data_IF_509307022009
#
_entry.id   IF_509307022009
#
_cell.length_a   1.000
_cell.length_b   1.000
_cell.length_c   1.000
_cell.angle_alpha   90.00
_cell.angle_beta   90.00
_cell.angle_gamma   90.00
#
_symmetry.space_group_name_H-M   'P 1'
#
loop_
_entity.id
_entity.type
_entity.pdbx_description
1 polymer ?
#
# COMPACT_ATOMS: atom_id res chain seq x y z
N UNK A 1 2.14 16.67 5.06
CA UNK A 1 0.83 16.23 4.32
C UNK A 1 1.59 15.74 3.27
N UNK A 2 2.39 14.80 2.87
CA UNK A 2 3.39 15.39 1.85
C UNK A 2 3.89 13.85 1.43
N UNK A 3 3.13 12.94 1.91
CA UNK A 3 3.05 11.41 1.57
C UNK A 3 2.26 11.10 0.22
N UNK A 4 1.83 11.74 -0.08
CA UNK A 4 0.28 10.95 -1.13
C UNK A 4 0.49 11.86 -2.22
N UNK A 5 1.48 12.88 -2.66
CA UNK A 5 1.39 13.50 -4.10
C UNK A 5 2.58 12.82 -4.93
N UNK A 6 3.48 11.99 -4.45
CA UNK A 6 4.58 11.57 -5.19
C UNK A 6 4.21 10.51 -6.20
N UNK A 7 3.18 9.47 -5.58
CA UNK A 7 2.50 8.33 -6.54
C UNK A 7 1.97 8.33 -7.80
N UNK A 8 1.44 9.99 -7.69
CA UNK A 8 1.13 10.12 -9.23
C UNK A 8 1.91 11.15 -10.10
N UNK A 9 3.23 10.96 -9.63
CA UNK A 9 4.33 11.74 -11.27
C UNK A 9 4.68 10.47 -11.39
N UNK A 10 4.97 9.74 -11.01
CA UNK A 10 6.18 8.02 -11.14
C UNK A 10 5.22 7.53 -12.52
N UNK A 11 3.68 7.24 -12.26
CA UNK A 11 2.94 6.56 -13.07
C UNK A 11 2.65 7.88 -14.07
N UNK A 12 2.59 9.17 -14.18
CA UNK A 12 2.39 10.22 -15.07
C UNK A 12 3.62 10.13 -16.22
N UNK A 13 5.11 10.07 -15.77
CA UNK A 13 5.76 10.07 -16.62
C UNK A 13 6.67 9.07 -17.25
N UNK A 14 5.82 7.70 -16.37
CA UNK A 14 6.48 6.70 -17.58
C UNK A 14 5.64 6.12 -19.17
N UNK A 15 4.30 6.95 -18.93
CA UNK A 15 3.58 7.19 -20.10
C UNK A 15 3.12 8.36 -20.77
N UNK A 16 3.82 9.15 -20.71
CA UNK A 16 4.09 10.47 -20.85
C UNK A 16 5.08 10.40 -22.57
N UNK A 17 5.54 9.09 -22.97
CA UNK A 17 6.35 9.02 -24.42
C UNK A 17 6.11 7.82 -25.52
N UNK A 18 4.87 7.79 -25.40
CA UNK A 18 4.45 7.09 -26.29
C UNK A 18 3.28 7.84 -27.04
N UNK A 19 2.73 8.05 -28.35
CA UNK A 19 2.12 9.06 -29.09
C UNK A 19 1.04 8.09 -29.79
N UNK A 20 -0.14 7.69 -29.01
CA UNK A 20 -1.33 7.12 -29.48
C UNK A 20 -1.88 7.81 -30.63
N UNK A 21 -1.70 7.41 -31.29
CA UNK A 21 -2.59 7.68 -33.14
C UNK A 21 -3.89 7.38 -32.81
N UNK A 22 -4.97 7.69 -32.06
CA UNK A 22 -6.67 7.34 -32.01
C UNK A 22 -7.52 8.26 -31.87
N UNK A 23 -8.34 8.80 -32.90
CA UNK A 23 -9.53 10.17 -32.68
C UNK A 23 -10.58 9.46 -32.02
N UNK A 24 -10.88 8.82 -30.84
CA UNK A 24 -12.19 8.07 -30.39
C UNK A 24 -12.12 8.49 -28.86
N UNK A 25 -13.17 9.17 -28.93
CA UNK A 25 -13.64 10.48 -27.68
C UNK A 25 -13.89 9.38 -25.96
N UNK A 26 -13.21 8.95 -25.70
CA UNK A 26 -13.89 8.14 -24.86
C UNK A 26 -12.69 8.15 -23.32
N UNK A 27 -11.61 8.14 -23.30
CA UNK A 27 -10.76 8.20 -22.65
C UNK A 27 -10.87 9.51 -21.42
N UNK A 28 -11.80 9.28 -20.08
CA UNK A 28 -11.60 10.69 -19.28
C UNK A 28 -10.86 9.52 -18.22
N UNK A 29 -9.96 10.07 -17.54
CA UNK A 29 -9.27 9.33 -16.37
C UNK A 29 -9.28 10.17 -15.33
N UNK A 30 -10.29 9.51 -14.41
CA UNK A 30 -10.70 10.27 -13.13
C UNK A 30 -9.74 9.29 -11.87
N UNK A 31 -9.06 10.82 -11.65
CA UNK A 31 -8.04 9.97 -10.50
C UNK A 31 -8.83 9.87 -9.09
N UNK A 32 -8.53 8.38 -8.42
CA UNK A 32 -9.06 8.14 -7.10
C UNK A 32 -7.75 7.44 -6.87
N UNK A 33 -7.42 7.68 -5.17
CA UNK A 33 -6.36 6.98 -4.68
C UNK A 33 -6.59 6.00 -4.02
N UNK A 34 -5.00 5.39 -5.03
CA UNK A 34 -5.84 3.50 -4.98
C UNK A 34 -4.96 2.66 -4.12
N UNK A 35 -5.60 1.67 -3.36
CA UNK A 35 -5.22 0.15 -2.75
C UNK A 35 -5.38 -0.05 -4.26
N UNK A 36 -3.94 -0.61 -5.30
CA UNK A 36 -4.00 -1.29 -6.51
C UNK A 36 -4.19 -2.46 -6.33
N UNK A 37 -5.18 -2.56 -7.57
CA UNK A 37 -5.09 -4.10 -7.86
C UNK A 37 -4.88 -3.94 -9.57
N UNK A 38 -3.58 -4.22 -10.22
CA UNK A 38 -3.36 -4.20 -11.47
C UNK A 38 -3.40 -5.16 -11.89
N UNK A 39 -4.24 -5.44 -13.38
CA UNK A 39 -4.04 -6.10 -13.98
C UNK A 39 -3.55 -5.62 -15.26
N UNK A 40 -3.45 -7.10 -16.26
CA UNK A 40 -2.33 -6.88 -17.52
C UNK A 40 -3.44 -7.87 -18.17
N UNK A 41 -4.33 -7.57 -18.75
CA UNK A 41 -5.38 -8.22 -19.93
C UNK A 41 -4.59 -7.93 -21.38
N UNK A 42 -3.97 -9.36 -22.01
CA UNK A 42 -3.55 -9.42 -22.96
C UNK A 42 -4.58 -10.02 -23.76
N UNK A 43 -5.71 -8.88 -24.41
CA UNK A 43 -6.06 -8.83 -25.82
C UNK A 43 -7.83 -8.50 -26.06
N UNK A 44 -8.30 -7.49 -24.88
CA UNK A 44 -9.86 -6.82 -25.38
C UNK A 44 -10.00 -5.92 -24.42
N UNK A 45 -9.03 -5.25 -24.19
CA UNK A 45 -9.43 -3.61 -23.77
C UNK A 45 -11.09 -3.48 -23.06
N UNK A 46 -11.10 -4.46 -21.99
CA UNK A 46 -12.17 -3.64 -21.19
C UNK A 46 -11.30 -3.80 -19.08
N UNK A 47 -11.61 -2.48 -18.71
CA UNK A 47 -11.24 -2.91 -17.50
C UNK A 47 -12.16 -2.63 -16.49
N UNK A 48 -12.29 -2.84 -15.14
CA UNK A 48 -13.27 -3.08 -13.96
C UNK A 48 -12.61 -2.20 -12.93
N UNK A 49 -13.23 -0.97 -12.69
CA UNK A 49 -12.34 -0.51 -11.59
C UNK A 49 -13.71 -0.62 -10.58
N UNK A 50 -12.79 -0.71 -9.58
CA UNK A 50 -14.13 -0.33 -7.89
C UNK A 50 -13.65 0.09 -6.81
N UNK A 51 -14.09 0.82 -6.32
CA UNK A 51 -13.52 1.52 -5.42
C UNK A 51 -12.60 1.46 -4.03
N UNK A 52 -11.37 1.20 -3.29
CA UNK A 52 -10.80 1.06 -2.69
C UNK A 52 -11.30 1.48 -1.45
N UNK A 53 -10.93 0.74 -0.36
CA UNK A 53 -11.14 0.26 1.29
C UNK A 53 -10.46 1.93 2.25
N UNK A 54 -11.02 3.34 1.89
CA UNK A 54 -10.10 4.43 2.68
C UNK A 54 -10.39 4.50 3.85
N UNK A 55 -9.47 5.69 4.64
CA UNK A 55 -10.11 5.41 5.81
C UNK A 55 -11.24 6.75 5.23
N UNK A 56 -12.44 6.59 6.69
CA UNK A 56 -13.41 8.15 6.13
C UNK A 56 -12.27 9.44 6.41
N UNK A 57 -13.34 10.32 6.44
CA UNK A 57 -13.25 11.58 6.93
C UNK A 57 -14.49 12.19 7.60
N UNK A 58 -14.57 13.49 7.79
CA UNK A 58 -15.84 14.28 8.22
C UNK A 58 -17.21 14.38 7.00
N UNK A 59 -16.65 14.34 5.66
CA UNK A 59 -17.18 14.67 4.54
C UNK A 59 -17.57 13.53 3.93
N UNK A 60 -16.84 12.30 4.42
CA UNK A 60 -16.64 10.68 3.43
C UNK A 60 -16.43 9.91 4.65
N UNK A 61 -17.97 9.40 4.90
CA UNK A 61 -18.18 8.80 6.80
C UNK A 61 -17.53 6.90 6.12
N UNK A 62 -17.42 5.94 7.06
CA UNK A 62 -17.53 4.80 6.77
C UNK A 62 -18.66 4.60 6.42
N UNK A 63 -18.44 3.62 4.88
CA UNK A 63 -19.98 3.21 4.57
C UNK A 63 -19.64 1.89 3.24
N UNK A 64 -20.37 0.80 4.20
CA UNK A 64 -20.68 -0.40 3.40
C UNK A 64 -22.14 -0.79 3.31
N UNK A 65 -22.23 -1.71 2.38
CA UNK A 65 -24.18 -2.02 2.58
C UNK A 65 -24.60 -2.87 3.93
N UNK A 66 -25.66 -2.57 4.49
CA UNK A 66 -25.55 -3.10 5.71
C UNK A 66 -25.87 -4.53 6.17
N UNK A 67 -26.37 -5.16 5.14
CA UNK A 67 -25.99 -6.45 5.13
C UNK A 67 -24.33 -7.35 5.42
N UNK A 68 -23.29 -6.48 5.21
CA UNK A 68 -21.92 -6.90 5.12
C UNK A 68 -21.95 -6.39 6.45
N UNK A 69 -22.01 -5.07 6.85
CA UNK A 69 -21.91 -4.83 8.63
C UNK A 69 -22.25 -5.67 9.39
N UNK A 70 -23.67 -6.35 9.49
CA UNK A 70 -24.11 -7.27 9.94
C UNK A 70 -23.23 -8.48 10.52
N UNK A 71 -22.70 -9.24 9.31
CA UNK A 71 -21.62 -10.26 9.49
C UNK A 71 -20.54 -10.06 10.50
N UNK A 72 -20.37 -8.76 10.58
CA UNK A 72 -19.35 -8.61 11.82
C UNK A 72 -19.98 -8.27 13.00
N UNK A 73 -21.14 -8.57 13.53
CA UNK A 73 -21.99 -8.26 14.84
C UNK A 73 -21.22 -8.14 16.27
N UNK A 74 -20.35 -8.99 16.39
CA UNK A 74 -19.79 -9.51 17.31
C UNK A 74 -18.28 -8.29 17.48
N UNK A 75 -18.14 -7.33 16.32
CA UNK A 75 -17.33 -6.45 16.77
C UNK A 75 -18.34 -5.09 17.23
N UNK A 76 -18.11 -4.79 18.95
CA UNK A 76 -18.36 -3.94 19.66
C UNK A 76 -18.68 -2.36 18.66
N UNK A 77 -17.22 -2.28 18.72
CA UNK A 77 -17.01 -0.88 17.91
C UNK A 77 -17.91 -0.94 16.12
N UNK A 78 -18.38 0.35 16.30
CA UNK A 78 -19.98 0.08 15.31
C UNK A 78 -18.59 0.82 14.14
N UNK A 79 -17.79 2.14 14.13
CA UNK A 79 -16.88 2.18 13.07
C UNK A 79 -16.36 0.66 12.32
N UNK A 80 -15.52 0.73 13.33
CA UNK A 80 -14.13 -0.97 13.43
C UNK A 80 -15.82 -1.58 12.65
N UNK A 81 -16.89 -1.97 12.68
CA UNK A 81 -17.69 -2.74 12.55
C UNK A 81 -17.64 -2.21 10.63
N UNK A 82 -18.07 -1.22 10.71
CA UNK A 82 -18.27 -0.50 9.61
C UNK A 82 -17.31 -1.07 8.54
N UNK A 83 -15.80 -0.29 9.15
CA UNK A 83 -14.58 -0.70 8.26
C UNK A 83 -14.49 -2.68 8.01
N UNK A 84 -14.83 -3.32 8.45
CA UNK A 84 -14.82 -4.64 8.52
C UNK A 84 -15.56 -4.84 7.33
N UNK A 85 -16.88 -4.29 7.37
CA UNK A 85 -17.80 -4.59 6.58
C UNK A 85 -17.12 -3.89 4.87
N UNK A 86 -16.26 -2.74 4.60
CA UNK A 86 -15.81 -2.19 3.59
C UNK A 86 -14.89 -3.30 3.43
N UNK A 87 -14.02 -3.76 4.17
CA UNK A 87 -13.23 -4.87 3.52
C UNK A 87 -13.51 -6.41 2.90
N UNK A 88 -14.96 -6.09 3.44
CA UNK A 88 -15.79 -7.65 3.15
C UNK A 88 -16.21 -7.27 1.75
N UNK A 89 -16.50 -5.93 0.98
CA UNK A 89 -17.22 -5.58 -0.28
C UNK A 89 -16.01 -5.39 -0.82
N UNK A 90 -14.49 -5.06 -0.42
CA UNK A 90 -13.72 -5.17 -1.78
C UNK A 90 -13.29 -6.50 -1.83
N UNK A 91 -13.17 -7.60 -0.54
CA UNK A 91 -12.72 -9.11 -0.78
C UNK A 91 -13.47 -9.45 -2.08
N UNK A 92 -15.12 -9.40 -1.58
CA UNK A 92 -16.48 -10.00 -2.29
C UNK A 92 -16.07 -9.49 -3.82
N UNK A 93 -15.75 -8.09 -3.76
CA UNK A 93 -15.01 -7.17 -5.58
C UNK A 93 -14.37 -7.88 -6.06
N UNK A 94 -13.36 -8.45 -5.49
CA UNK A 94 -11.88 -9.24 -6.30
C UNK A 94 -12.82 -10.63 -6.17
N UNK A 95 -13.48 -11.44 -5.31
CA UNK A 95 -13.71 -12.20 -5.95
C UNK A 95 -14.63 -12.48 -7.35
N UNK A 96 -15.40 -11.93 -7.45
CA UNK A 96 -16.06 -11.45 -8.73
C UNK A 96 -15.24 -11.09 -9.49
N UNK A 97 -14.48 -10.42 -9.88
CA UNK A 97 -13.76 -10.24 -10.98
C UNK A 97 -12.54 -11.59 -10.92
N UNK A 98 -12.63 -11.78 -10.10
CA UNK A 98 -11.50 -13.68 -10.21
C UNK A 98 -12.54 -14.36 -10.89
N UNK A 99 -13.84 -14.32 -10.94
CA UNK A 99 -14.72 -15.07 -11.35
C UNK A 99 -15.01 -14.72 -12.83
N UNK A 100 -15.08 -13.66 -13.33
CA UNK A 100 -15.54 -13.07 -14.54
C UNK A 100 -14.24 -13.43 -15.37
N UNK A 101 -13.22 -12.99 -14.94
CA UNK A 101 -11.76 -13.72 -15.97
C UNK A 101 -11.71 -15.02 -15.81
N UNK A 102 -12.13 -15.99 -14.66
CA UNK A 102 -12.30 -17.33 -15.11
C UNK A 102 -13.71 -17.40 -16.43
N UNK A 103 -14.41 -16.88 -16.09
CA UNK A 103 -15.87 -17.21 -17.06
C UNK A 103 -15.60 -16.91 -18.68
N UNK A 104 -14.45 -15.73 -18.73
CA UNK A 104 -14.05 -15.49 -20.10
C UNK A 104 -12.95 -16.43 -20.52
N UNK A 105 -12.28 -17.26 -19.47
CA UNK A 105 -10.82 -18.03 -19.92
C UNK A 105 -9.78 -17.01 -19.66
N UNK A 106 -9.75 -16.25 -19.45
CA UNK A 106 -8.70 -15.28 -19.19
C UNK A 106 -7.30 -15.31 -18.17
N UNK A 107 -8.25 -16.38 -17.00
CA UNK A 107 -7.51 -16.70 -15.84
C UNK A 107 -5.95 -17.38 -16.22
N UNK A 108 -5.73 -18.05 -17.38
CA UNK A 108 -4.68 -18.76 -17.68
C UNK A 108 -3.62 -18.18 -17.94
N UNK A 109 -3.59 -16.80 -18.08
CA UNK A 109 -2.61 -15.55 -18.59
C UNK A 109 -3.05 -14.31 -17.57
N UNK A 110 -3.07 -14.24 -16.59
CA UNK A 110 -3.39 -13.09 -15.78
C UNK A 110 -2.63 -13.39 -14.39
N UNK A 111 -2.00 -12.10 -14.14
CA UNK A 111 -1.29 -11.45 -13.07
C UNK A 111 -2.22 -10.59 -12.62
N UNK A 112 -2.96 -11.08 -10.82
CA UNK A 112 -3.17 -10.42 -10.53
C UNK A 112 -2.71 -10.03 -9.32
N UNK A 113 -2.04 -8.46 -9.16
CA UNK A 113 -1.60 -8.29 -7.28
C UNK A 113 -2.64 -7.61 -6.58
N UNK A 114 -1.89 -7.92 -5.60
CA UNK A 114 -2.76 -7.22 -4.38
C UNK A 114 -2.00 -6.49 -3.60
N UNK A 115 -2.16 -5.13 -3.29
CA UNK A 115 -1.00 -4.33 -2.42
C UNK A 115 -2.29 -3.30 -1.40
N UNK A 116 -1.67 -2.74 -0.34
CA UNK A 116 -1.52 -1.44 0.03
C UNK A 116 -0.99 -0.63 -0.21
N UNK A 117 -1.58 1.02 -0.08
CA UNK A 117 -0.49 1.80 -0.28
C UNK A 117 0.32 2.02 0.44
N UNK A 118 -0.26 2.49 1.63
CA UNK A 118 0.18 2.30 3.29
C UNK A 118 -0.12 1.52 4.09
N UNK A 119 0.38 1.85 5.38
CA UNK A 119 -0.08 1.52 6.85
C UNK A 119 -1.96 1.69 7.02
N UNK A 120 -2.55 0.88 7.93
CA UNK A 120 -3.76 1.47 8.28
C UNK A 120 -3.69 3.00 8.87
N UNK A 121 -4.47 3.76 8.82
CA UNK A 121 -4.96 4.70 9.65
C UNK A 121 -6.05 3.87 10.43
N UNK A 122 -5.40 4.11 12.30
CA UNK A 122 -5.59 3.07 13.47
C UNK A 122 -6.63 4.21 14.67
N UNK A 123 -6.09 6.30 14.17
CA UNK A 123 -6.57 6.90 15.08
C UNK A 123 -8.14 7.36 15.37
N UNK A 124 -8.85 6.84 16.04
CA UNK A 124 -10.68 7.35 16.00
C UNK A 124 -11.10 8.40 15.89
N UNK A 125 -9.51 9.69 16.17
CA UNK A 125 -10.18 11.00 15.52
C UNK A 125 -10.12 11.38 14.78
N UNK A 126 -9.54 10.55 14.04
CA UNK A 126 -9.12 11.11 12.25
C UNK A 126 -10.19 10.13 11.20
N UNK A 127 -11.17 9.45 12.26
CA UNK A 127 -11.85 8.67 11.28
C UNK A 127 -11.03 7.04 10.80
N UNK A 128 -9.87 6.66 11.56
CA UNK A 128 -9.40 5.92 11.41
C UNK A 128 -9.65 4.71 12.44
N UNK A 129 -9.55 3.34 11.64
CA UNK A 129 -10.14 2.38 12.76
C UNK A 129 -9.92 0.65 11.33
N UNK A 130 -8.49 1.20 10.87
CA UNK A 130 -7.49 0.10 10.63
C UNK A 130 -6.63 -0.46 11.72
N UNK A 131 -6.16 -1.74 11.12
CA UNK A 131 -5.16 -2.08 12.14
C UNK A 131 -3.68 -2.42 11.63
N UNK A 132 -2.68 -2.13 12.36
CA UNK A 132 -1.60 -2.81 11.72
C UNK A 132 -0.94 -3.75 12.80
N UNK A 133 -1.70 -3.61 14.02
CA UNK A 133 -0.84 -4.56 15.29
C UNK A 133 -0.47 -6.11 14.21
N UNK A 134 0.72 -6.39 14.86
CA UNK A 134 1.18 -5.95 15.58
C UNK A 134 2.66 -5.03 15.57
N UNK A 135 2.31 -4.37 14.55
CA UNK A 135 3.56 -3.44 13.97
C UNK A 135 3.55 -1.97 14.75
N UNK A 136 4.26 -1.45 14.90
CA UNK A 136 4.71 -0.12 15.21
C UNK A 136 3.90 1.02 14.60
N UNK A 137 3.38 2.17 15.51
CA UNK A 137 2.78 3.01 14.76
C UNK A 137 1.82 3.09 13.01
N UNK A 138 1.94 3.55 12.43
CA UNK A 138 -0.02 3.54 11.57
C UNK A 138 0.68 4.64 9.98
N UNK A 139 -0.25 5.01 9.25
CA UNK A 139 -0.10 5.85 8.30
C UNK A 139 0.03 7.47 8.71
N UNK A 140 0.59 7.73 7.69
CA UNK A 140 1.56 9.26 8.09
C UNK A 140 3.25 8.83 8.47
N UNK A 141 3.46 7.74 9.25
CA UNK A 141 5.11 7.28 9.96
C UNK A 141 5.58 6.41 9.05
N UNK A 142 7.12 6.38 9.11
CA UNK A 142 8.27 5.68 8.62
C UNK A 142 8.41 4.29 9.61
N UNK A 143 7.63 4.39 10.55
CA UNK A 143 7.50 2.88 11.38
C UNK A 143 6.55 2.03 10.21
N UNK A 144 7.09 0.43 11.09
CA UNK A 144 6.90 -0.63 10.12
C UNK A 144 5.22 -0.38 10.07
N UNK A 145 4.36 -0.17 11.02
CA UNK A 145 2.95 -0.13 10.83
C UNK A 145 2.21 1.03 9.73
N UNK A 146 3.21 2.17 9.24
CA UNK A 146 3.14 2.69 8.17
C UNK A 146 3.56 2.23 7.03
N UNK A 147 4.55 1.77 6.76
CA UNK A 147 4.95 1.15 5.20
C UNK A 147 4.78 0.02 5.04
N UNK A 148 4.93 -1.01 5.86
CA UNK A 148 4.96 -2.53 5.75
C UNK A 148 3.46 -2.96 5.62
N UNK A 149 3.33 -2.88 4.23
CA UNK A 149 1.64 -3.34 3.95
C UNK A 149 1.37 -4.77 3.28
N UNK A 150 0.31 -5.26 3.89
CA UNK A 150 -0.20 -6.54 3.09
C UNK A 150 0.09 -6.53 1.87
N UNK A 151 0.43 -7.44 0.99
CA UNK A 151 0.52 -7.90 -0.27
C UNK A 151 0.43 -9.13 -0.54
N UNK A 152 -0.14 -9.60 -2.25
CA UNK A 152 -0.24 -11.03 -2.52
C UNK A 152 -0.41 -10.70 -3.89
N UNK A 153 0.30 -11.78 -4.47
CA UNK A 153 0.87 -12.20 -5.95
C UNK A 153 -0.26 -13.33 -6.34
N UNK A 154 -0.67 -13.49 -7.39
CA UNK A 154 -1.73 -14.73 -7.71
C UNK A 154 -1.47 -14.83 -9.17
N UNK A 155 -0.55 -16.18 -9.92
CA UNK A 155 -1.02 -16.10 -11.42
C UNK A 155 -0.74 -17.36 -11.85
N UNK A 156 -1.08 -18.34 -12.67
CA UNK A 156 -0.25 -19.25 -13.25
C UNK A 156 1.13 -19.54 -14.02
N UNK A 157 1.34 -18.24 -14.36
CA UNK A 157 2.53 -17.73 -14.72
C UNK A 157 3.80 -17.71 -13.68
N UNK A 158 3.24 -17.78 -12.71
CA UNK A 158 4.90 -18.57 -11.45
C UNK A 158 4.74 -19.85 -11.46
N UNK A 159 3.94 -20.31 -11.92
CA UNK A 159 4.34 -22.10 -11.98
C UNK A 159 4.47 -22.78 -10.94
N UNK A 160 3.98 -21.99 -9.57
CA UNK A 160 3.90 -22.63 -8.37
C UNK A 160 3.51 -23.95 -8.25
N UNK A 161 4.76 -24.80 -7.63
CA UNK A 161 3.68 -26.38 -7.43
C UNK A 161 2.45 -26.23 -6.12
N UNK A 162 3.29 -25.69 -5.26
CA UNK A 162 2.43 -24.89 -4.21
C UNK A 162 2.37 -23.72 -4.02
N UNK A 163 1.55 -22.82 -2.93
CA UNK A 163 1.75 -21.66 -2.66
C UNK A 163 2.92 -21.29 -2.12
N UNK A 164 3.07 -20.12 -1.57
CA UNK A 164 4.20 -19.49 -0.31
C UNK A 164 4.25 -18.42 -0.07
N UNK A 165 4.78 -18.03 0.92
CA UNK A 165 5.06 -16.85 1.97
C UNK A 165 6.20 -16.42 1.38
N UNK A 166 6.63 -15.54 0.82
CA UNK A 166 7.66 -15.22 0.36
C UNK A 166 8.45 -13.57 1.47
N UNK A 167 9.51 -14.45 2.01
CA UNK A 167 10.26 -13.16 2.94
C UNK A 167 11.24 -12.14 2.02
N UNK A 168 11.56 -12.81 1.13
CA UNK A 168 12.43 -11.56 0.55
C UNK A 168 11.78 -10.00 0.04
N UNK A 169 12.61 -9.03 0.02
CA UNK A 169 12.64 -7.54 0.71
C UNK A 169 12.18 -7.39 -0.63
N UNK A 170 11.06 -6.60 -0.71
CA UNK A 170 10.12 -5.63 -2.32
C UNK A 170 10.21 -4.75 -1.66
N UNK A 171 9.71 -3.68 -2.94
CA UNK A 171 9.25 -2.56 -2.66
C UNK A 171 8.05 -2.08 -3.61
N UNK A 172 7.32 -1.04 -3.47
CA UNK A 172 6.08 -1.17 -4.43
C UNK A 172 6.65 -0.15 -5.72
N UNK A 173 7.93 0.30 -5.85
CA UNK A 173 8.15 0.43 -6.81
C UNK A 173 9.56 -0.61 -7.56
N UNK A 174 9.23 -1.67 -6.99
CA UNK A 174 9.28 -3.19 -7.97
C UNK A 174 8.31 -3.69 -8.68
N UNK A 175 7.35 -3.00 -8.59
CA UNK A 175 6.12 -3.59 -9.35
C UNK A 175 6.47 -3.05 -10.82
N UNK A 176 6.65 -2.32 -11.29
CA UNK A 176 7.06 -1.81 -12.08
C UNK A 176 7.68 -2.41 -13.27
N UNK A 177 9.32 -2.56 -12.92
CA UNK A 177 10.15 -3.09 -13.35
C UNK A 177 9.78 -4.62 -13.39
N UNK A 178 8.99 -5.30 -12.33
CA UNK A 178 8.75 -7.11 -12.40
C UNK A 178 7.50 -7.21 -12.99
N UNK A 179 6.74 -6.60 -13.34
CA UNK A 179 5.67 -6.90 -14.01
C UNK A 179 6.01 -6.22 -15.62
N UNK A 180 6.45 -5.72 -15.70
CA UNK A 180 7.13 -5.60 -17.10
C UNK A 180 8.12 -6.60 -17.86
N UNK A 181 8.95 -7.00 -16.35
CA UNK A 181 9.93 -8.16 -17.07
C UNK A 181 8.88 -9.58 -17.06
N UNK A 182 8.28 -9.76 -16.58
CA UNK A 182 6.69 -10.65 -16.64
C UNK A 182 6.01 -10.57 -18.06
N UNK A 183 5.77 -9.53 -18.56
CA UNK A 183 5.46 -9.44 -20.05
C UNK A 183 6.23 -9.38 -20.99
N UNK A 184 7.71 -10.01 -20.57
CA UNK A 184 8.64 -10.48 -21.30
C UNK A 184 9.26 -9.00 -21.86
N UNK A 185 8.97 -7.82 -21.34
CA UNK A 185 10.16 -6.67 -21.21
C UNK A 185 11.35 -7.09 -20.34
N UNK A 186 12.17 -6.31 -21.37
CA UNK A 186 13.75 -6.27 -20.51
C UNK A 186 13.68 -4.98 -19.76
N UNK A 187 13.94 -4.70 -18.58
CA UNK A 187 13.79 -4.11 -17.37
C UNK A 187 14.78 -2.91 -17.22
N UNK A 188 15.97 -3.05 -18.26
CA UNK A 188 16.78 -2.13 -18.49
C UNK A 188 16.45 -1.11 -19.39
N UNK A 189 15.00 -1.47 -20.13
CA UNK A 189 14.84 -0.47 -21.47
C UNK A 189 13.90 0.98 -20.20
N UNK A 190 13.69 0.65 -19.16
CA UNK A 190 12.79 1.45 -18.38
C UNK A 190 14.21 2.80 -17.94
N UNK A 191 14.62 2.39 -18.22
CA UNK A 191 15.98 3.72 -17.92
C UNK A 191 16.16 4.05 -16.31
N UNK A 192 16.62 4.77 -16.19
CA UNK A 192 17.23 4.91 -14.67
C UNK A 192 15.87 5.17 -13.44
N UNK A 193 15.26 4.13 -12.69
CA UNK A 193 14.31 3.92 -11.81
C UNK A 193 14.48 3.35 -10.58
N UNK A 194 14.37 3.78 -9.42
CA UNK A 194 14.52 2.94 -7.87
C UNK A 194 14.29 1.38 -8.42
N UNK A 195 12.94 1.28 -9.03
CA UNK A 195 12.73 -0.19 -8.91
C UNK A 195 13.66 -1.43 -9.21
N UNK A 196 13.81 -2.41 -8.93
CA UNK A 196 14.03 -4.14 -9.32
C UNK A 196 13.19 -4.80 -9.88
N UNK A 197 13.56 -5.49 -10.79
CA UNK A 197 12.51 -6.61 -11.19
C UNK A 197 13.11 -7.78 -10.01
N UNK A 198 11.83 -7.76 -9.04
CA UNK A 198 12.13 -9.45 -8.24
C UNK A 198 10.91 -10.16 -9.64
N UNK A 199 10.60 -10.16 -10.49
CA UNK A 199 10.07 -11.82 -11.19
C UNK A 199 10.97 -13.32 -10.69
N UNK A 200 11.89 -12.97 -10.92
CA UNK A 200 12.25 -14.17 -10.88
C UNK A 200 12.30 -15.16 -9.26
N UNK A 201 13.19 -13.75 -8.76
CA UNK A 201 13.00 -14.41 -6.96
C UNK A 201 11.17 -14.88 -6.89
N UNK A 202 10.13 -14.37 -7.67
CA UNK A 202 8.94 -14.76 -6.80
C UNK A 202 8.56 -16.25 -7.91
N UNK A 203 9.38 -16.12 -9.26
CA UNK A 203 9.12 -17.63 -9.65
C UNK A 203 9.97 -18.66 -8.87
N UNK A 204 11.03 -18.77 -8.55
CA UNK A 204 11.95 -19.47 -8.31
C UNK A 204 12.62 -19.78 -6.76
N UNK A 205 11.83 -18.80 -5.64
CA UNK A 205 12.10 -18.38 -4.41
C UNK A 205 13.73 -18.21 -4.26
N UNK A 206 14.46 -17.54 -5.28
CA UNK A 206 16.18 -17.13 -5.22
C UNK A 206 15.40 -15.81 -4.29
N UNK A 207 16.98 -15.40 -3.55
CA UNK A 207 17.32 -14.08 -2.80
C UNK A 207 16.49 -12.82 -3.83
N UNK A 208 16.03 -11.72 -3.53
CA UNK A 208 15.43 -10.44 -4.13
C UNK A 208 16.98 -9.95 -4.35
N UNK A 209 17.00 -9.33 -5.77
CA UNK A 209 17.98 -8.25 -5.64
C UNK A 209 17.93 -6.86 -4.61
N UNK A 210 16.96 -6.79 -4.54
CA UNK A 210 17.08 -5.63 -3.62
C UNK A 210 17.61 -5.86 -2.21
N UNK A 211 18.14 -5.69 -1.70
CA UNK A 211 18.83 -5.02 -0.63
C UNK A 211 18.74 -4.14 -0.20
N UNK A 212 18.45 -2.64 -0.52
CA UNK A 212 18.47 -1.71 -0.26
C UNK A 212 16.98 -1.13 -0.41
N UNK A 213 16.88 0.00 0.49
CA UNK A 213 15.21 1.17 0.23
C UNK A 213 15.34 1.85 1.14
N UNK A 214 15.68 2.69 0.63
CA UNK A 214 15.03 4.31 1.17
C UNK A 214 13.80 4.81 1.10
N UNK A 215 13.26 4.57 2.36
CA UNK A 215 11.82 4.73 2.38
C UNK A 215 11.39 6.70 2.59
N UNK A 216 12.06 7.08 2.65
CA UNK A 216 11.92 8.80 2.64
C UNK A 216 13.33 9.54 3.35
N UNK A 217 13.06 10.46 2.58
CA UNK A 217 13.83 11.81 3.41
C UNK A 217 12.86 13.14 2.89
N UNK A 218 12.01 13.21 4.09
CA UNK A 218 11.89 15.08 4.12
C UNK A 218 12.42 15.57 4.83
N UNK A 219 12.77 16.86 4.02
CA UNK A 219 12.77 18.25 4.50
C UNK A 219 12.50 19.03 5.32
N UNK A 220 11.04 19.01 4.63
CA UNK A 220 10.25 19.52 5.46
C UNK A 220 9.64 19.60 7.04
N UNK A 221 9.28 17.53 7.28
CA UNK A 221 9.44 17.63 8.38
C UNK A 221 10.13 16.61 9.13
N UNK A 222 11.24 16.80 8.66
CA UNK A 222 12.64 16.63 9.11
C UNK A 222 13.01 15.52 9.46
N UNK A 223 12.49 13.96 8.30
CA UNK A 223 12.29 12.71 8.88
C UNK A 223 13.23 11.92 7.95
N UNK A 224 14.22 11.23 7.84
CA UNK A 224 14.18 10.12 7.44
C UNK A 224 14.21 8.40 7.49
N UNK A 225 14.14 7.81 6.72
CA UNK A 225 14.27 6.35 6.67
C UNK A 225 14.36 5.30 5.79
N UNK A 226 15.47 4.32 6.14
CA UNK A 226 16.40 3.76 5.14
C UNK A 226 16.44 1.87 5.78
N UNK A 227 16.40 0.93 4.71
CA UNK A 227 16.39 -0.10 5.29
C UNK A 227 17.83 -1.27 4.38
N UNK A 228 18.43 -1.52 5.07
CA UNK A 228 19.94 -2.37 4.30
C UNK A 228 20.01 -3.41 4.63
N UNK A 229 19.56 -4.59 4.26
CA UNK A 229 18.93 -5.95 4.09
C UNK A 229 18.22 -6.02 5.56
N UNK A 230 18.27 -6.45 6.42
CA UNK A 230 17.39 -6.86 7.61
C UNK A 230 17.75 -5.20 9.02
N UNK A 231 18.53 -4.08 8.60
CA UNK A 231 18.79 -3.45 9.40
C UNK A 231 17.79 -2.09 8.72
N UNK A 232 17.07 -1.31 9.65
CA UNK A 232 16.29 -0.44 8.94
C UNK A 232 16.83 0.85 10.39
N UNK A 233 17.45 1.99 9.73
CA UNK A 233 17.59 3.13 10.56
C UNK A 233 16.28 3.98 10.27
N UNK A 234 16.12 4.71 11.17
CA UNK A 234 15.00 5.65 11.49
C UNK A 234 15.66 7.20 12.11
N UNK A 235 15.72 8.71 11.48
CA UNK A 235 15.81 9.33 12.19
C UNK A 235 15.05 11.11 12.27
N UNK A 236 14.91 11.67 12.91
CA UNK A 236 14.29 13.25 12.84
C UNK A 236 12.83 13.20 13.10
N UNK A 237 12.40 13.87 13.21
CA UNK A 237 10.57 14.23 13.62
C UNK A 237 9.67 13.67 13.17
N UNK A 238 9.32 12.24 13.61
CA UNK A 238 8.52 11.53 13.98
C UNK A 238 7.29 12.31 14.82
N UNK A 239 6.24 12.56 13.80
CA UNK A 239 5.34 13.38 14.90
C UNK A 239 5.03 12.44 16.18
N UNK A 240 4.94 13.56 17.59
CA UNK A 240 5.00 12.80 18.51
C UNK A 240 3.76 12.17 18.93
N UNK A 241 3.06 11.18 19.66
CA UNK A 241 2.07 9.97 19.57
C UNK A 241 1.50 9.12 18.24
N UNK A 242 2.16 8.83 17.57
CA UNK A 242 2.12 8.33 16.40
C UNK A 242 2.76 7.27 16.55
N UNK A 243 3.46 6.75 17.40
CA UNK A 243 4.74 5.89 17.44
C UNK A 243 3.95 4.28 18.38
N UNK A 244 3.18 4.27 18.66
CA UNK A 244 2.75 3.35 19.53
C UNK A 244 2.19 1.70 18.68
N UNK A 245 1.65 0.89 19.39
CA UNK A 245 1.35 -0.28 18.83
C UNK A 245 -0.32 -0.38 18.87
N UNK A 246 -0.79 0.08 18.15
CA UNK A 246 -2.22 0.85 18.19
C UNK A 246 -2.78 -0.66 17.19
N UNK A 247 -4.19 -0.95 17.74
CA UNK A 247 -5.61 -2.10 17.01
C UNK A 247 -5.06 -3.20 18.27
N UNK A 248 -4.47 -3.37 19.05
CA UNK A 248 -4.60 -4.52 20.34
C UNK A 248 -5.79 -4.65 20.84
N UNK A 249 -6.26 -3.88 21.11
CA UNK A 249 -8.01 -3.70 21.78
C UNK A 249 -8.97 -4.06 20.78
N UNK A 250 -8.81 -3.87 19.41
CA UNK A 250 -9.49 -3.83 18.14
C UNK A 250 -9.53 -5.72 18.22
N UNK A 251 -9.05 -6.11 18.28
CA UNK A 251 -8.60 -7.88 18.07
C UNK A 251 -9.10 -8.39 19.67
N UNK A 252 -8.76 -7.73 20.93
CA UNK A 252 -9.83 -8.43 21.74
C UNK A 252 -11.14 -7.93 22.15
N UNK A 253 -11.84 -7.33 21.37
CA UNK A 253 -13.39 -7.42 20.95
C UNK A 253 -13.85 -8.08 20.32
N UNK A 254 -13.15 -8.97 20.07
CA UNK A 254 -13.49 -10.63 19.27
C UNK A 254 -13.89 -11.46 19.62
N UNK A 255 -15.02 -11.70 19.32
CA UNK A 255 -15.66 -12.97 20.30
C UNK A 255 -15.86 -14.09 19.08
N UNK A 256 -14.81 -14.19 18.05
CA UNK A 256 -14.60 -14.53 17.03
C UNK A 256 -14.45 -15.87 16.61
N UNK A 257 -14.67 -16.42 15.74
CA UNK A 257 -14.13 -18.19 15.13
C UNK A 257 -13.01 -18.00 15.62
N UNK A 258 -12.39 -19.79 15.80
CA UNK A 258 -10.94 -19.92 16.30
C UNK A 258 -9.75 -19.84 15.10
N UNK A 259 -10.49 -19.64 13.83
CA UNK A 259 -9.00 -19.65 12.95
C UNK A 259 -9.51 -18.95 11.70
N UNK A 260 -8.56 -18.33 10.99
CA UNK A 260 -8.91 -17.87 9.65
C UNK A 260 -9.84 -19.47 8.81
N UNK A 261 -9.65 -20.46 8.80
CA UNK A 261 -9.84 -21.73 8.52
C UNK A 261 -11.43 -21.49 8.73
N UNK A 262 -12.15 -21.30 10.23
CA UNK A 262 -13.24 -21.33 10.22
C UNK A 262 -13.98 -19.95 9.47
N UNK A 263 -13.12 -18.86 9.15
CA UNK A 263 -14.17 -17.68 8.65
C UNK A 263 -14.05 -17.91 7.26
N UNK A 264 -13.47 -18.19 6.22
CA UNK A 264 -12.93 -18.26 4.83
C UNK A 264 -13.77 -19.51 4.23
N UNK A 265 -13.30 -20.74 4.97
CA UNK A 265 -14.21 -22.40 4.78
C UNK A 265 -15.53 -22.43 4.99
N UNK A 266 -15.66 -21.75 6.37
CA UNK A 266 -17.53 -21.92 6.89
C UNK A 266 -18.54 -21.07 5.90
N UNK A 267 -18.10 -20.30 5.59
CA UNK A 267 -19.04 -19.14 5.07
C UNK A 267 -18.80 -19.29 3.72
N UNK A 268 -17.91 -19.60 2.56
CA UNK A 268 -17.81 -20.04 1.20
C UNK A 268 -16.52 -18.98 0.70
N UNK A 269 -15.99 -19.24 -0.22
CA UNK A 269 -15.22 -17.84 -0.85
C UNK A 269 -15.21 -18.44 -2.50
N UNK A 270 -16.01 -17.55 -3.31
CA UNK A 270 -16.11 -17.60 -4.75
C UNK A 270 -14.82 -17.92 -5.17
N UNK A 271 -13.78 -17.37 -4.56
CA UNK A 271 -12.17 -17.89 -5.48
C UNK A 271 -12.06 -19.33 -4.90
N UNK A 272 -12.20 -19.36 -3.84
CA UNK A 272 -12.00 -20.83 -3.32
C UNK A 272 -12.48 -21.93 -4.41
N UNK A 273 -13.79 -21.90 -4.55
CA UNK A 273 -14.51 -22.69 -5.10
C UNK A 273 -14.39 -22.49 -6.52
N UNK A 274 -13.75 -21.61 -7.08
CA UNK A 274 -13.45 -21.35 -8.21
C UNK A 274 -11.86 -22.29 -8.56
N UNK A 275 -11.14 -22.02 -7.76
CA UNK A 275 -9.76 -22.90 -7.50
C UNK A 275 -9.77 -24.51 -7.55
N UNK A 276 -10.79 -24.95 -6.82
CA UNK A 276 -11.56 -26.18 -6.83
C UNK A 276 -11.62 -26.61 -8.31
N UNK A 277 -12.47 -25.85 -8.75
CA UNK A 277 -12.90 -26.17 -10.33
C UNK A 277 -11.29 -26.37 -11.19
N UNK A 278 -11.03 -25.60 -11.05
CA UNK A 278 -9.74 -25.48 -12.17
C UNK A 278 -8.90 -26.41 -11.39
N UNK A 279 -8.49 -27.10 -10.49
CA UNK A 279 -7.96 -28.24 -10.23
C UNK A 279 -6.46 -27.21 -9.66
N UNK A 280 -6.99 -26.41 -9.47
CA UNK A 280 -5.22 -25.71 -8.81
C UNK A 280 -5.35 -26.12 -7.28
N UNK A 281 -3.70 -25.37 -7.00
CA UNK A 281 -3.40 -26.24 -5.83
C UNK A 281 -4.55 -25.22 -4.68
N UNK A 282 -4.98 -26.02 -3.64
CA UNK A 282 -5.48 -25.28 -2.32
C UNK A 282 -4.92 -26.10 -1.27
N UNK A 283 -4.61 -25.01 0.08
CA UNK A 283 -4.25 -25.23 1.08
C UNK A 283 -5.00 -26.21 2.14
N UNK A 284 -4.22 -27.02 2.65
CA UNK A 284 -4.97 -28.69 3.22
C UNK A 284 -5.88 -27.54 4.24
N UNK A 285 -4.33 -26.92 5.37
CA UNK A 285 -5.20 -25.75 6.43
C UNK A 285 -4.66 -24.51 5.83
N UNK A 286 -5.55 -23.61 5.72
CA UNK A 286 -5.03 -22.04 5.27
C UNK A 286 -4.42 -21.24 6.43
N UNK A 287 -4.69 -22.19 7.73
CA UNK A 287 -3.94 -21.66 9.08
C UNK A 287 -2.10 -22.25 8.79
N UNK A 288 -2.01 -22.93 7.87
CA UNK A 288 -0.62 -23.23 7.85
C UNK A 288 -0.05 -22.18 7.09
N UNK A 289 -0.56 -21.39 6.53
CA UNK A 289 -0.04 -20.17 5.88
C UNK A 289 -0.13 -18.88 6.24
N UNK A 290 -1.47 -18.70 7.03
CA UNK A 290 -1.28 -17.67 7.58
C UNK A 290 -0.21 -17.80 8.84
N UNK A 291 0.44 -18.59 9.47
CA UNK A 291 1.28 -18.86 10.30
C UNK A 291 2.35 -18.76 9.77
N UNK A 292 2.45 -18.39 8.72
CA UNK A 292 4.02 -17.88 7.57
C UNK A 292 4.14 -16.77 7.49
N UNK A 293 2.75 -15.97 7.32
CA UNK A 293 3.06 -14.41 6.85
C UNK A 293 2.25 -13.46 8.08
N UNK A 294 2.07 -14.66 9.40
CA UNK A 294 1.45 -13.69 10.55
C UNK A 294 2.97 -13.00 10.82
N UNK A 295 2.83 -11.81 10.90
CA UNK A 295 4.26 -10.94 12.11
C UNK A 295 3.99 -11.12 13.86
N UNK A 296 4.68 -12.06 14.49
CA UNK A 296 4.40 -12.20 15.73
C UNK A 296 5.65 -11.34 16.77
N UNK A 297 5.40 -10.67 17.33
CA UNK A 297 6.37 -9.85 18.32
C UNK A 297 5.98 -10.48 19.53
N UNK A 298 7.63 -10.75 20.35
CA UNK A 298 7.01 -11.46 21.82
C UNK A 298 7.09 -9.81 22.29
N UNK A 299 6.16 -9.75 23.76
CA UNK A 299 5.49 -8.83 24.28
C UNK A 299 6.03 -8.05 24.38
N UNK A 300 5.79 -6.08 24.64
CA UNK A 300 6.32 -5.61 24.76
C UNK A 300 6.93 -5.44 26.08
N UNK A 301 8.73 -4.94 25.95
CA UNK A 301 9.61 -5.41 27.23
C UNK A 301 8.93 -4.30 27.74
N UNK A 302 8.82 -4.50 29.17
CA UNK A 302 8.57 -3.80 30.99
C UNK A 302 9.36 -2.41 30.30
N UNK A 303 10.93 -2.31 29.47
CA UNK A 303 11.64 -1.48 29.45
C UNK A 303 12.07 -1.54 27.82
N UNK A 304 11.32 -0.88 26.98
CA UNK A 304 11.78 -0.93 25.82
C UNK A 304 12.45 0.57 25.99
N UNK A 305 13.76 -0.09 25.22
CA UNK A 305 14.78 1.46 24.98
C UNK A 305 14.09 2.27 23.88
N UNK A 306 13.63 3.27 24.90
CA UNK A 306 13.16 4.44 24.09
C UNK A 306 13.78 4.97 22.95
N UNK A 307 13.53 5.22 21.70
CA UNK A 307 14.20 5.22 20.97
C UNK A 307 13.56 6.83 20.74
N UNK A 308 14.18 8.39 21.10
CA UNK A 308 13.68 9.36 20.50
C UNK A 308 14.58 10.02 18.99
N UNK A 309 14.15 9.92 17.91
CA UNK A 309 14.97 9.66 16.46
C UNK A 309 14.99 11.09 16.71
N UNK A 310 14.40 12.35 16.98
CA UNK A 310 14.93 13.73 17.52
C UNK A 310 16.11 13.52 17.77
N UNK A 311 16.62 13.39 18.79
CA UNK A 311 17.65 13.12 19.49
C UNK A 311 18.99 12.51 18.94
N UNK A 312 18.61 11.36 18.50
CA UNK A 312 20.10 10.23 17.90
C UNK A 312 19.50 9.22 17.11
N UNK A 313 19.72 9.10 16.26
CA UNK A 313 19.23 7.90 15.04
C UNK A 313 18.85 6.39 16.17
N UNK A 314 17.80 6.12 15.52
CA UNK A 314 17.32 4.65 15.93
C UNK A 314 17.40 3.69 14.72
N UNK A 315 18.00 2.75 15.38
CA UNK A 315 18.12 0.91 14.61
C UNK A 315 17.80 -0.57 15.30
N UNK A 316 17.23 -0.59 13.72
CA UNK A 316 16.43 -1.91 13.96
C UNK A 316 16.90 -3.19 13.46
N UNK A 317 16.70 -4.17 14.11
CA UNK A 317 16.78 -5.59 13.52
C UNK A 317 15.12 -5.94 12.65
N UNK A 318 14.66 -5.86 11.66
CA UNK A 318 13.42 -5.73 11.39
C UNK A 318 13.39 -7.50 11.32
N UNK A 319 14.29 -7.80 10.72
CA UNK A 319 14.06 -9.62 10.67
C UNK A 319 13.79 -10.24 12.15
N UNK A 320 14.62 -9.85 13.15
CA UNK A 320 14.69 -10.30 14.61
C UNK A 320 13.36 -9.47 15.67
N UNK A 321 13.46 -8.48 14.94
CA UNK A 321 12.40 -7.51 15.58
C UNK A 321 11.79 -6.54 14.86
N UNK A 322 10.78 -7.29 14.05
CA UNK A 322 10.00 -6.37 13.55
C UNK A 322 8.68 -5.54 13.65
N UNK A 323 8.72 -5.62 15.25
CA UNK A 323 8.16 -4.38 15.79
C UNK A 323 8.83 -3.12 16.35
N UNK A 324 9.95 -2.96 16.10
CA UNK A 324 10.65 -2.28 16.62
C UNK A 324 10.77 -1.57 17.99
N UNK A 325 11.02 -2.68 18.66
CA UNK A 325 10.89 -2.82 20.17
C UNK A 325 12.29 -2.45 20.73
N UNK A 326 13.17 -3.30 20.25
CA UNK A 326 14.66 -2.65 20.80
C UNK A 326 15.13 -2.03 19.40
N UNK A 327 16.09 -0.70 20.37
CA UNK A 327 16.68 0.16 19.46
C UNK A 327 17.95 -0.70 19.58
N UNK A 328 19.10 -0.80 18.69
CA UNK A 328 20.33 -0.83 18.65
C UNK A 328 21.14 -0.34 18.61
N UNK A 329 21.18 1.16 18.13
CA UNK A 329 21.65 1.65 17.67
C UNK A 329 23.33 2.39 18.52
N UNK A 330 23.10 2.53 19.82
CA UNK A 330 24.48 2.28 20.50
C UNK A 330 25.58 1.13 20.68
N UNK A 331 24.55 -0.34 20.28
CA UNK A 331 25.40 -1.26 20.05
C UNK A 331 26.17 -1.48 18.51
N UNK A 332 25.59 -0.82 17.68
CA UNK A 332 26.14 -0.52 16.50
C UNK A 332 26.07 0.39 15.78
N UNK A 333 27.44 1.36 16.53
CA UNK A 333 27.81 2.82 16.04
C UNK A 333 28.03 2.71 14.49
N UNK A 334 29.27 1.79 14.28
CA UNK A 334 29.19 1.85 12.53
C UNK A 334 28.29 1.57 11.67
N UNK A 335 27.77 0.65 12.08
CA UNK A 335 26.27 0.67 10.95
C UNK A 335 25.30 1.89 10.64
N UNK A 336 25.15 2.61 11.71
CA UNK A 336 24.53 3.75 11.60
C UNK A 336 25.14 4.97 10.94
N UNK A 337 26.72 4.84 11.23
CA UNK A 337 27.09 5.71 10.58
C UNK A 337 27.05 5.73 9.03
N UNK A 338 27.31 4.19 8.31
CA UNK A 338 27.01 3.50 7.34
C UNK A 338 25.67 4.27 6.59
N UNK A 339 24.88 3.33 7.26
CA UNK A 339 23.65 4.07 6.74
C UNK A 339 23.12 5.81 6.65
N UNK A 340 23.68 6.01 7.44
CA UNK A 340 23.48 7.75 7.49
C UNK A 340 24.05 8.52 6.24
N UNK A 341 25.49 7.50 6.24
CA UNK A 341 26.44 8.33 4.63
C UNK A 341 25.54 7.26 3.42
N UNK A 342 24.56 6.62 3.39
CA UNK A 342 23.99 6.45 2.20
C UNK A 342 22.42 7.46 2.36
N UNK A 343 22.06 7.50 3.28
CA UNK A 343 20.88 8.60 3.53
C UNK A 343 21.05 10.23 2.53
N UNK A 344 23.04 10.67 2.95
CA UNK A 344 23.14 11.89 2.68
C UNK A 344 24.09 11.79 1.21
N UNK A 345 24.00 10.64 0.69
CA UNK A 345 24.46 10.31 -0.84
C UNK A 345 22.98 10.24 -2.02
N UNK A 346 21.82 10.13 -1.02
CA UNK A 346 21.03 10.38 -1.67
C UNK A 346 19.80 11.67 -1.46
N UNK A 347 20.44 12.23 -0.55
CA UNK A 347 20.18 13.50 -0.51
C UNK A 347 20.87 14.52 -1.29
N UNK A 348 22.15 14.23 -1.77
CA UNK A 348 23.13 15.02 -2.72
C UNK A 348 22.34 14.52 -4.34
N UNK A 349 21.54 14.08 -4.30
CA UNK A 349 21.25 13.77 -5.55
C UNK A 349 19.03 13.93 -6.17
N UNK A 350 18.82 14.53 -4.51
CA UNK A 350 17.38 14.82 -4.32
C UNK A 350 17.24 16.13 -4.99
N UNK A 351 15.63 15.81 -5.72
CA UNK A 351 15.46 17.35 -5.63
C UNK A 351 14.48 17.62 -5.08
N UNK A 352 14.36 19.39 -4.88
CA UNK A 352 13.92 20.10 -4.46
C UNK A 352 12.33 19.96 -3.82
N UNK A 353 11.58 19.50 -2.58
CA UNK A 353 9.90 19.14 -3.03
C UNK A 353 9.35 20.41 -3.63
N UNK A 354 8.89 19.87 -4.39
CA UNK A 354 7.87 20.49 -5.15
C UNK A 354 6.26 21.04 -5.18
N UNK A 355 6.35 21.41 -3.61
CA UNK A 355 5.02 21.71 -3.24
C UNK A 355 4.35 23.22 -3.63
N UNK A 356 3.63 23.22 -4.34
CA UNK A 356 2.43 24.16 -5.18
C UNK A 356 1.43 24.63 -4.05
N UNK A 357 1.25 26.27 -3.92
CA UNK A 357 0.07 26.10 -3.16
C UNK A 357 -1.40 25.95 -4.08
N UNK A 358 -1.77 25.80 -3.70
CA UNK A 358 -3.57 25.73 -4.23
C UNK A 358 -3.63 27.05 -5.14
N UNK A 359 -3.71 26.42 -6.61
CA UNK A 359 -4.30 27.37 -7.43
C UNK A 359 -5.76 27.84 -7.13
N UNK A 360 -6.16 28.81 -6.87
CA UNK A 360 -7.27 29.95 -6.39
C UNK A 360 -8.07 29.52 -7.97
N UNK A 361 -7.90 28.93 -9.00
CA UNK A 361 -8.83 29.21 -10.12
C UNK A 361 -9.25 28.10 -10.34
N UNK A 362 -8.90 26.83 -9.17
CA UNK A 362 -8.81 25.75 -9.66
C UNK A 362 -9.88 24.95 -8.43
N UNK A 363 -10.78 26.10 -8.03
CA UNK A 363 -11.90 26.18 -7.28
C UNK A 363 -13.13 25.70 -8.08
N UNK A 364 -13.73 24.39 -7.50
CA UNK A 364 -14.96 24.15 -8.10
C UNK A 364 -15.72 25.17 -8.09
N UNK A 365 -16.08 26.10 -7.00
CA UNK A 365 -16.64 27.21 -7.13
C UNK A 365 -16.79 27.79 -8.34
N UNK A 366 -15.64 28.17 -9.19
CA UNK A 366 -15.53 28.63 -10.30
C UNK A 366 -16.20 27.62 -11.54
N UNK A 367 -16.44 26.73 -11.27
CA UNK A 367 -16.35 25.39 -12.61
C UNK A 367 -17.53 24.73 -12.21
N UNK A 368 -18.95 25.37 -11.83
CA UNK A 368 -20.29 24.90 -11.78
C UNK A 368 -20.11 24.06 -10.42
N UNK A 369 -19.63 23.79 -9.48
CA UNK A 369 -18.77 23.09 -8.63
C UNK A 369 -18.67 21.27 -8.74
N UNK A 370 -17.51 21.69 -9.73
CA UNK A 370 -17.25 20.63 -10.32
C UNK A 370 -15.90 20.53 -10.15
N UNK A 371 -14.73 19.57 -9.78
CA UNK A 371 -13.23 19.23 -10.03
C UNK A 371 -13.12 19.32 -12.00
N UNK A 372 -12.31 20.05 -12.17
CA UNK A 372 -11.99 20.33 -13.78
C UNK A 372 -10.64 20.42 -13.99
N UNK A 373 -10.16 20.18 -14.89
CA UNK A 373 -8.81 20.48 -15.28
C UNK A 373 -8.61 21.78 -15.93
N UNK A 374 -8.46 22.47 -15.03
CA UNK A 374 -9.14 24.40 -14.93
C UNK A 374 -7.90 25.30 -15.81
N UNK A 375 -6.81 24.45 -16.01
CA UNK A 375 -5.77 24.89 -16.98
C UNK A 375 -6.03 24.50 -18.50
N UNK A 376 -7.10 23.40 -18.56
CA UNK A 376 -7.16 23.51 -19.94
C UNK A 376 -8.16 24.51 -20.70
N UNK A 377 -7.46 25.02 -21.99
CA UNK A 377 -8.51 26.16 -22.19
C UNK A 377 -9.90 25.99 -22.68
N UNK A 378 -10.67 24.80 -22.47
CA UNK A 378 -11.95 24.41 -22.56
C UNK A 378 -12.93 23.89 -21.43
N UNK A 379 -11.86 24.62 -20.15
CA UNK A 379 -12.55 24.68 -18.45
C UNK A 379 -11.84 26.05 -18.22
N UNK A 380 -11.00 27.11 -18.94
CA UNK A 380 -10.81 27.93 -18.36
C UNK A 380 -11.83 29.24 -18.11
N UNK A 381 -12.62 29.21 -16.99
CA UNK A 381 -13.24 30.09 -16.77
C UNK A 381 -13.35 31.14 -15.71
N UNK A 382 -13.97 32.50 -16.65
CA UNK A 382 -13.67 33.80 -16.04
C UNK A 382 -14.38 33.58 -14.34
N UNK A 383 -13.73 32.76 -13.32
CA UNK A 383 -13.69 32.96 -11.82
C UNK A 383 -14.76 34.21 -11.11
N UNK A 384 -16.29 34.31 -10.76
CA UNK A 384 -16.37 35.83 -10.36
C UNK A 384 -16.31 35.93 -8.72
N UNK A 385 -15.47 35.02 -8.08
CA UNK A 385 -15.20 35.30 -7.08
C UNK A 385 -14.00 36.31 -6.89
N UNK A 386 -13.21 36.22 -7.95
CA UNK A 386 -12.01 36.81 -7.98
C UNK A 386 -11.82 38.41 -8.10
N UNK A 387 -13.52 38.92 -7.94
CA UNK A 387 -13.34 40.65 -8.94
C UNK A 387 -11.76 41.42 -7.49
N UNK A 388 -11.52 41.44 -8.15
CA UNK A 388 -10.79 42.68 -7.81
C UNK A 388 -10.73 43.25 -6.33
N UNK A 389 -10.36 43.09 -5.26
CA UNK A 389 -10.46 44.26 -4.19
C UNK A 389 -9.97 45.85 -4.84
N UNK A 390 -11.04 46.54 -4.92
CA UNK A 390 -10.87 47.99 -5.44
C UNK A 390 -9.53 48.59 -4.52
N UNK A 391 -8.69 48.89 -5.62
CA UNK A 391 -7.42 50.20 -5.30
C UNK A 391 -7.37 50.84 -4.17
#
# INVERSE_FOLDING_TARGET
>A
MTFDLWWQNALSSAWASYPVKSNDIRDRVWGCRMQGAMFLPNKNGREWLKAPVHAANQYMPLQAPLDLINQFYYIKNQSRRAFAGMTASLDNSIGKLFEALHDKNMLSNTILVFASDNGGETDPSLNGYGSNYPLRGKKFTLWEGGIRVPAFIWSPLLKLRKPRVSMQLMHVTDWLPTLYRAAGGDPRNLGAIDGESVWEALVTNSPSPRTLILHNIDPIDNVSSLRKGDLKLITGNLTTGLETWSGKAVLEDMDKPRSMDEWVFKNGSIVLDLLRKMGLYLPQTADTWRKGSEVKCDGVPETANECNPLEAPCLYNITADPCEMNNIADRHPEEVESMLNIIKAYESQAVEPQFQYPDPHGDPMCHGFAYVPWQDPEYATNCPFFKKQPS
#
